data_IF_276784524943
#
_entry.id   IF_276784524943
#
_cell.length_a   1.000
_cell.length_b   1.000
_cell.length_c   1.000
_cell.angle_alpha   90.00
_cell.angle_beta   90.00
_cell.angle_gamma   90.00
#
_symmetry.space_group_name_H-M   'P 1'
#
loop_
_entity.id
_entity.type
_entity.pdbx_description
1 polymer ?
#
# COMPACT_ATOMS: atom_id res chain seq x y z
N UNK A 1 8.85 6.07 2.12
CA UNK A 1 8.59 4.88 3.18
C UNK A 1 8.97 4.17 3.48
N UNK A 2 9.05 3.25 1.94
CA UNK A 2 9.42 1.94 2.02
C UNK A 2 10.82 1.44 2.29
N UNK A 3 11.81 2.38 1.89
CA UNK A 3 13.11 2.30 2.54
C UNK A 3 12.94 2.45 4.19
N UNK A 4 12.72 3.49 4.31
CA UNK A 4 12.22 3.36 5.93
C UNK A 4 11.88 2.17 6.82
N UNK A 5 11.18 1.94 6.32
CA UNK A 5 10.33 0.36 6.71
C UNK A 5 11.02 -0.87 6.98
N UNK A 6 12.39 -0.96 6.17
CA UNK A 6 13.27 -1.50 5.78
C UNK A 6 14.52 -1.43 7.17
N UNK A 7 14.72 -0.38 7.67
CA UNK A 7 15.66 0.39 8.89
C UNK A 7 15.57 -0.66 10.19
N UNK A 8 14.18 -0.37 10.43
CA UNK A 8 13.72 -0.82 11.59
C UNK A 8 13.79 -2.88 12.07
N UNK A 9 14.60 -3.27 13.10
CA UNK A 9 14.40 -4.66 13.22
C UNK A 9 12.55 -5.35 13.33
N UNK A 10 11.78 -4.31 14.20
CA UNK A 10 10.18 -4.55 14.44
C UNK A 10 9.88 -3.17 13.44
N UNK A 11 8.92 -4.05 12.60
CA UNK A 11 7.80 -3.16 12.13
C UNK A 11 5.95 -3.18 12.21
N UNK A 12 5.64 -2.01 12.22
CA UNK A 12 4.82 -1.95 12.56
C UNK A 12 3.40 -1.15 11.21
N UNK A 13 2.51 -2.34 10.98
CA UNK A 13 1.61 -1.19 10.15
C UNK A 13 0.02 -1.10 10.31
N UNK A 14 -0.40 0.03 10.00
CA UNK A 14 -1.99 0.06 10.26
C UNK A 14 -2.66 1.37 8.82
N UNK A 15 -4.08 1.07 9.10
CA UNK A 15 -4.53 1.91 7.91
C UNK A 15 -5.57 3.02 9.00
N UNK A 16 -5.55 4.12 9.11
CA UNK A 16 -6.59 4.95 9.30
C UNK A 16 -8.05 4.71 8.78
N UNK A 17 -9.40 3.87 9.49
CA UNK A 17 -10.42 3.76 9.16
C UNK A 17 -10.66 4.68 8.75
N UNK A 18 -11.66 4.94 7.54
CA UNK A 18 -12.42 6.52 7.17
C UNK A 18 -11.31 7.56 7.23
N UNK A 19 -9.94 7.62 7.14
CA UNK A 19 -9.46 8.94 8.10
C UNK A 19 -10.42 10.20 7.58
N UNK A 20 -9.92 9.99 6.07
CA UNK A 20 -10.66 11.67 5.99
C UNK A 20 -12.48 12.04 6.35
N UNK A 21 -13.22 11.30 6.58
CA UNK A 21 -14.43 11.17 7.39
C UNK A 21 -14.43 11.94 8.95
N UNK A 22 -13.66 11.70 9.66
CA UNK A 22 -13.02 11.97 10.35
C UNK A 22 -12.83 13.65 10.79
N UNK A 23 -12.12 14.62 9.72
CA UNK A 23 -12.14 15.85 9.77
C UNK A 23 -13.38 16.42 8.73
N UNK A 24 -13.83 17.66 9.51
CA UNK A 24 -15.05 18.45 9.28
C UNK A 24 -14.41 19.54 8.28
N UNK A 25 -15.16 19.37 7.48
CA UNK A 25 -15.34 20.21 6.33
C UNK A 25 -15.46 21.45 6.08
N UNK A 26 -15.08 22.57 6.14
CA UNK A 26 -15.57 24.02 6.84
C UNK A 26 -17.22 24.44 5.79
N UNK A 27 -17.82 25.05 6.16
CA UNK A 27 -19.24 25.05 6.00
C UNK A 27 -19.32 26.14 4.72
N UNK A 28 -18.66 26.66 4.64
CA UNK A 28 -18.41 27.95 2.94
C UNK A 28 -17.75 26.33 2.05
N UNK A 29 -17.03 25.80 2.36
CA UNK A 29 -16.35 24.51 0.90
C UNK A 29 -17.55 23.48 0.90
N UNK A 30 -18.46 23.03 1.56
CA UNK A 30 -19.47 21.96 1.60
C UNK A 30 -20.08 22.39 0.08
N UNK A 31 -20.25 23.59 -0.55
CA UNK A 31 -21.09 23.45 -1.48
C UNK A 31 -20.20 23.07 -2.47
N UNK A 32 -18.99 22.86 -2.52
CA UNK A 32 -17.69 22.52 -3.54
C UNK A 32 -18.23 21.32 -3.55
N UNK A 33 -18.63 20.26 -2.76
CA UNK A 33 -18.80 19.16 -2.71
C UNK A 33 -19.88 17.99 -2.98
N UNK A 34 -20.90 18.93 -3.41
CA UNK A 34 -22.29 18.42 -3.75
C UNK A 34 -22.24 17.21 -4.99
N UNK A 35 -22.86 16.32 -4.63
CA UNK A 35 -23.41 14.77 -5.66
C UNK A 35 -25.05 14.96 -5.81
N UNK A 36 -25.40 14.45 -6.76
CA UNK A 36 -26.83 14.15 -7.39
C UNK A 36 -26.72 12.51 -6.82
N UNK A 37 -27.85 12.67 -6.42
CA UNK A 37 -28.71 11.05 -6.38
C UNK A 37 -29.85 10.83 -6.40
N UNK A 38 -30.61 9.31 -6.93
CA UNK A 38 -32.25 8.85 -6.59
C UNK A 38 -32.25 9.36 -5.52
N UNK A 39 -33.89 9.55 -4.80
CA UNK A 39 -33.83 9.25 -3.49
C UNK A 39 -34.71 8.10 -2.98
N UNK A 40 -34.28 7.37 -2.01
CA UNK A 40 -34.13 6.21 -1.94
C UNK A 40 -35.48 6.15 -0.33
N UNK A 41 -36.51 5.24 -0.75
CA UNK A 41 -38.24 5.39 0.00
C UNK A 41 -38.09 3.35 0.23
N UNK A 42 -38.57 3.52 1.73
CA UNK A 42 -38.60 2.20 1.95
C UNK A 42 -40.43 2.32 1.40
N UNK A 43 -40.58 0.59 0.73
CA UNK A 43 -42.13 -0.07 0.74
C UNK A 43 -42.69 -0.28 1.74
N UNK A 44 -43.54 -0.36 1.23
CA UNK A 44 -44.84 -0.96 2.56
C UNK A 44 -44.36 -1.94 3.04
N UNK A 45 -43.36 -3.12 2.55
CA UNK A 45 -42.99 -4.48 3.09
C UNK A 45 -41.22 -3.86 3.46
N UNK A 46 -40.82 -3.24 3.75
CA UNK A 46 -39.84 -2.83 4.55
C UNK A 46 -38.33 -2.71 3.28
N UNK A 47 -38.75 -2.70 2.32
CA UNK A 47 -37.55 -3.12 1.01
C UNK A 47 -37.22 -1.46 0.59
N UNK A 48 -36.07 -1.22 0.53
CA UNK A 48 -35.79 0.24 -0.05
C UNK A 48 -36.43 0.25 -1.31
N UNK A 49 -36.40 0.67 -1.87
CA UNK A 49 -36.74 1.18 -3.36
C UNK A 49 -35.86 2.17 -4.04
N UNK A 50 -35.37 2.42 -5.16
CA UNK A 50 -35.01 3.69 -5.78
C UNK A 50 -36.35 4.56 -6.17
N UNK A 51 -36.44 5.61 -6.11
CA UNK A 51 -37.49 6.75 -6.58
C UNK A 51 -37.05 7.48 -8.10
N UNK A 52 -38.31 7.68 -8.78
CA UNK A 52 -37.69 8.43 -9.66
C UNK A 52 -37.54 9.88 -9.52
N UNK A 53 -37.27 10.86 -8.30
CA UNK A 53 -36.57 11.60 -7.76
C UNK A 53 -35.32 11.79 -7.68
N UNK A 54 -34.69 12.84 -8.18
CA UNK A 54 -33.30 13.31 -8.23
C UNK A 54 -33.03 14.47 -6.75
N UNK A 55 -32.39 13.73 -6.23
CA UNK A 55 -32.02 15.07 -4.54
C UNK A 55 -30.36 15.30 -4.71
N UNK A 56 -30.58 16.44 -3.91
CA UNK A 56 -28.68 16.74 -3.88
C UNK A 56 -28.59 16.64 -2.72
N UNK A 57 -26.88 16.10 -2.53
CA UNK A 57 -26.72 16.03 -0.69
C UNK A 57 -25.22 16.47 -1.40
N UNK A 58 -24.53 16.73 -0.18
CA UNK A 58 -23.18 17.56 0.27
C UNK A 58 -22.41 17.04 1.33
N UNK A 59 -21.33 16.82 1.06
CA UNK A 59 -20.52 16.54 2.39
C UNK A 59 -20.45 17.41 3.27
N UNK A 60 -20.04 17.01 4.89
CA UNK A 60 -19.90 17.92 5.85
C UNK A 60 -18.86 17.23 6.85
N UNK A 61 -17.98 16.06 5.54
CA UNK A 61 -16.89 15.84 6.20
C UNK A 61 -16.13 15.62 4.90
N UNK A 62 -14.73 15.64 4.87
CA UNK A 62 -13.56 15.51 3.78
C UNK A 62 -13.90 14.28 3.11
N UNK A 63 -14.85 14.08 1.75
CA UNK A 63 -14.74 12.85 1.04
C UNK A 63 -13.47 12.33 0.53
N UNK A 64 -13.36 10.63 0.06
CA UNK A 64 -12.55 10.51 -1.18
C UNK A 64 -12.63 10.63 -2.27
N UNK A 65 -11.27 10.81 -2.54
CA UNK A 65 -11.10 11.62 -3.96
C UNK A 65 -10.91 12.91 -4.40
N UNK A 66 -11.02 13.48 -3.27
CA UNK A 66 -10.57 15.27 -3.41
C UNK A 66 -9.35 15.50 -3.31
N UNK A 67 -8.37 16.00 -3.96
CA UNK A 67 -7.12 16.18 -4.06
C UNK A 67 -5.80 16.94 -2.64
N UNK A 68 -7.04 17.71 -1.91
CA UNK A 68 -7.01 18.22 -0.90
C UNK A 68 -6.45 17.27 0.60
N UNK A 69 -7.81 16.35 0.01
CA UNK A 69 -7.83 15.71 2.04
C UNK A 69 -6.61 14.81 2.03
N UNK A 70 -5.59 14.46 0.99
CA UNK A 70 -4.87 13.74 2.48
C UNK A 70 -3.51 14.70 2.56
N UNK A 71 -3.39 15.55 1.90
CA UNK A 71 -2.60 16.80 2.50
C UNK A 71 -3.40 17.75 4.07
N UNK A 72 -4.64 17.49 3.89
CA UNK A 72 -5.33 17.94 5.29
C UNK A 72 -5.24 16.63 6.75
N UNK A 73 -4.95 15.92 6.12
CA UNK A 73 -5.44 14.84 6.97
C UNK A 73 -4.09 14.49 7.46
N UNK A 74 -2.43 15.07 7.06
CA UNK A 74 -1.87 14.71 7.38
C UNK A 74 -0.98 15.87 8.21
N UNK A 75 -2.05 17.17 7.68
CA UNK A 75 -1.37 18.75 8.60
C UNK A 75 -2.33 18.64 10.04
N UNK A 76 -3.47 17.67 10.16
CA UNK A 76 -4.14 18.00 11.22
C UNK A 76 -3.28 16.75 11.88
N UNK A 77 -2.63 15.28 11.44
CA UNK A 77 -1.98 14.77 12.38
C UNK A 77 -0.40 15.63 12.70
N UNK A 78 0.03 16.25 11.61
CA UNK A 78 1.39 16.87 12.67
C UNK A 78 1.21 17.98 13.70
N UNK A 79 -0.50 18.64 13.46
CA UNK A 79 -0.67 19.21 14.65
C UNK A 79 -0.78 19.39 15.91
N UNK A 80 -1.88 17.42 15.73
CA UNK A 80 -1.81 16.21 16.83
C UNK A 80 -0.63 16.35 17.34
N UNK A 81 0.26 15.91 16.22
CA UNK A 81 1.82 15.29 16.96
C UNK A 81 2.79 16.52 17.87
N UNK A 82 1.98 17.99 17.54
CA UNK A 82 3.32 19.11 18.44
C UNK A 82 2.34 19.06 19.52
N UNK A 83 0.97 19.06 19.50
CA UNK A 83 -0.04 19.34 20.73
C UNK A 83 -0.08 18.58 21.99
N UNK A 84 1.19 17.04 21.24
CA UNK A 84 0.75 15.76 22.21
C UNK A 84 2.54 15.53 22.28
N UNK A 85 3.46 15.78 21.82
CA UNK A 85 4.15 15.41 21.61
C UNK A 85 5.61 15.37 22.78
N UNK A 86 4.78 16.18 24.18
CA UNK A 86 5.27 15.65 25.68
C UNK A 86 4.16 14.47 26.31
N UNK A 87 3.17 14.17 25.67
CA UNK A 87 2.19 12.88 26.35
C UNK A 87 2.41 11.99 25.78
N UNK A 88 2.63 11.92 24.18
CA UNK A 88 3.07 10.89 23.24
C UNK A 88 4.31 10.70 22.90
N UNK A 89 5.43 10.52 23.27
CA UNK A 89 7.11 11.31 22.47
C UNK A 89 7.37 9.78 21.37
N UNK A 90 7.00 8.71 21.99
CA UNK A 90 7.69 7.82 20.99
C UNK A 90 6.41 7.26 19.00
N UNK A 91 4.52 8.19 20.14
CA UNK A 91 3.87 7.92 18.59
C UNK A 91 4.48 9.21 17.72
N UNK A 92 4.27 10.64 17.89
CA UNK A 92 4.45 11.92 17.59
C UNK A 92 5.84 11.75 17.38
N UNK A 93 6.87 11.45 17.57
CA UNK A 93 8.21 11.16 16.71
C UNK A 93 8.01 10.50 15.37
N UNK A 94 7.09 8.90 15.06
CA UNK A 94 6.65 8.80 13.70
C UNK A 94 5.63 9.65 13.18
N UNK A 95 4.93 9.99 13.19
CA UNK A 95 3.47 10.72 12.32
C UNK A 95 4.72 11.83 11.51
N UNK A 96 5.23 12.09 11.82
CA UNK A 96 5.97 12.97 11.09
C UNK A 96 6.65 12.05 9.81
N UNK A 97 7.14 10.75 9.93
CA UNK A 97 8.06 10.70 9.07
C UNK A 97 7.51 9.07 8.27
N UNK A 98 6.60 8.92 9.00
CA UNK A 98 6.12 7.44 8.70
C UNK A 98 4.56 7.06 8.61
N UNK A 99 4.12 8.69 7.67
CA UNK A 99 2.58 8.19 7.39
C UNK A 99 2.62 9.02 5.70
N UNK A 100 2.14 7.71 5.02
CA UNK A 100 1.44 8.20 4.07
C UNK A 100 -0.31 8.10 3.57
N UNK A 101 -0.75 9.15 3.77
CA UNK A 101 -2.08 9.36 3.53
C UNK A 101 -2.59 8.91 4.84
N UNK A 102 -3.32 7.67 4.41
CA UNK A 102 -3.88 7.16 5.78
C UNK A 102 -3.70 6.18 6.21
N UNK A 103 -2.16 5.56 5.58
CA UNK A 103 -1.62 4.41 6.27
C UNK A 103 -0.09 4.87 6.68
N UNK A 104 0.05 4.19 7.97
CA UNK A 104 1.06 4.08 8.99
C UNK A 104 2.10 3.22 8.92
N UNK A 105 3.20 3.58 8.93
CA UNK A 105 4.10 2.50 8.81
C UNK A 105 5.38 2.54 9.52
N UNK A 106 5.55 2.20 10.27
CA UNK A 106 6.27 2.60 11.78
C UNK A 106 7.22 0.87 11.93
N UNK A 107 8.49 1.79 12.44
CA UNK A 107 9.69 0.78 12.81
C UNK A 107 10.07 1.14 14.34
N UNK A 108 10.16 0.02 14.90
CA UNK A 108 10.99 0.12 15.95
C UNK A 108 12.10 -0.79 16.67
N UNK A 109 12.92 -0.88 17.48
CA UNK A 109 14.05 -1.46 17.37
C UNK A 109 13.69 -2.68 18.59
N UNK A 110 12.96 -2.45 19.18
CA UNK A 110 12.54 -3.46 20.31
C UNK A 110 11.08 -3.90 20.88
N UNK A 111 10.58 -4.86 21.28
CA UNK A 111 9.51 -5.56 21.42
C UNK A 111 8.84 -4.65 22.81
N UNK A 112 9.46 -4.29 23.60
CA UNK A 112 8.74 -2.90 24.61
C UNK A 112 8.68 -1.99 24.28
N UNK A 113 9.21 -1.42 23.03
CA UNK A 113 8.96 0.01 22.32
C UNK A 113 8.24 0.22 21.45
N UNK A 114 7.57 -1.28 20.45
CA UNK A 114 6.61 -1.67 19.45
C UNK A 114 5.34 -1.54 20.77
N UNK A 115 5.47 -2.36 21.52
CA UNK A 115 4.09 -2.02 22.43
C UNK A 115 3.68 -0.53 23.04
N UNK A 116 4.81 0.12 23.74
CA UNK A 116 4.38 1.21 23.99
C UNK A 116 3.84 2.32 22.80
N UNK A 117 5.05 1.91 21.56
CA UNK A 117 4.36 2.94 20.46
C UNK A 117 2.99 2.57 20.40
N UNK A 118 2.86 1.45 19.93
CA UNK A 118 1.29 0.60 20.11
C UNK A 118 0.08 1.27 21.03
N UNK A 119 0.06 1.33 21.55
CA UNK A 119 -0.58 2.23 22.99
C UNK A 119 -0.58 3.73 22.47
N UNK A 120 0.65 4.70 22.36
CA UNK A 120 0.65 5.72 22.47
C UNK A 120 -0.09 6.28 20.82
N UNK A 121 0.15 5.76 19.97
CA UNK A 121 -0.99 5.69 18.68
C UNK A 121 -2.00 5.39 18.84
N UNK A 122 -2.92 4.48 19.55
CA UNK A 122 -4.13 4.49 19.88
C UNK A 122 -4.67 5.34 20.77
N UNK A 123 -3.91 6.28 21.69
CA UNK A 123 -4.11 7.27 22.56
C UNK A 123 -3.98 8.67 21.71
N UNK A 124 -3.46 8.63 20.63
CA UNK A 124 -3.09 9.98 20.12
C UNK A 124 -3.90 9.88 19.01
N UNK A 125 -4.07 8.91 18.28
CA UNK A 125 -5.17 8.88 17.06
C UNK A 125 -6.60 8.82 17.97
N UNK A 126 -6.89 8.28 19.05
CA UNK A 126 -8.51 9.14 19.90
C UNK A 126 -9.04 10.27 20.01
N UNK A 127 -7.84 11.40 19.99
CA UNK A 127 -8.70 12.72 20.26
C UNK A 127 -8.82 13.44 18.78
N UNK A 128 -8.92 12.65 17.99
CA UNK A 128 -9.21 12.70 16.72
C UNK A 128 -10.32 11.78 16.00
N UNK A 129 -11.00 10.80 16.71
CA UNK A 129 -11.83 10.53 16.66
C UNK A 129 -10.96 9.22 15.53
N UNK A 130 -10.30 9.20 15.21
CA UNK A 130 -9.32 8.30 14.12
C UNK A 130 -9.18 6.82 14.76
N UNK A 131 -9.78 5.55 14.23
CA UNK A 131 -9.79 4.18 14.01
C UNK A 131 -8.85 3.98 13.36
N UNK A 132 -7.71 3.37 14.15
CA UNK A 132 -6.63 2.53 13.56
C UNK A 132 -6.94 0.97 13.32
N UNK A 133 -7.22 0.42 12.38
CA UNK A 133 -7.44 -1.17 11.78
C UNK A 133 -6.32 -1.71 11.23
N UNK A 134 -6.52 -2.76 10.52
CA UNK A 134 -5.63 -3.78 9.25
C UNK A 134 -4.15 -3.60 10.21
N UNK A 135 -4.06 -3.84 11.61
CA UNK A 135 -2.70 -3.74 12.28
C UNK A 135 -1.77 -5.16 11.56
N UNK A 136 -0.26 -4.79 11.26
CA UNK A 136 0.13 -6.25 11.54
C UNK A 136 1.72 -5.30 11.59
N UNK A 137 2.34 -7.07 12.29
CA UNK A 137 3.59 -6.65 12.57
C UNK A 137 4.39 -8.03 12.49
N UNK A 138 5.80 -7.96 12.15
CA UNK A 138 6.57 -8.89 12.62
C UNK A 138 7.08 -9.72 14.64
N UNK A 139 6.45 -8.24 14.92
CA UNK A 139 6.91 -8.59 17.05
C UNK A 139 5.84 -9.85 17.57
N UNK A 140 6.29 -11.23 17.80
CA UNK A 140 5.81 -11.62 18.38
C UNK A 140 5.33 -11.60 19.54
N UNK A 141 6.07 -10.41 20.75
CA UNK A 141 5.17 -10.25 21.68
C UNK A 141 4.35 -9.16 21.22
N UNK A 142 4.11 -8.16 20.52
CA UNK A 142 3.10 -7.35 19.88
C UNK A 142 2.03 -8.76 19.43
N UNK A 143 2.18 -8.89 19.31
CA UNK A 143 1.16 -10.08 18.56
C UNK A 143 0.10 -10.38 19.62
N UNK A 144 1.17 -11.08 20.68
CA UNK A 144 1.00 -11.64 22.03
C UNK A 144 -0.35 -10.70 22.69
N UNK A 145 0.04 -9.68 22.35
CA UNK A 145 -0.70 -8.08 23.15
C UNK A 145 -2.43 -8.38 22.36
N UNK A 146 -2.00 -8.14 21.52
CA UNK A 146 -3.26 -8.17 20.31
C UNK A 146 -4.18 -9.51 20.39
N UNK A 147 -3.77 -10.73 20.76
CA UNK A 147 -4.51 -11.69 20.83
C UNK A 147 -5.36 -11.47 22.37
N UNK A 148 -4.74 -11.18 23.31
CA UNK A 148 -5.09 -11.23 24.48
C UNK A 148 -6.41 -9.86 24.79
N UNK A 149 -6.19 -8.99 23.69
CA UNK A 149 -7.17 -7.89 23.62
C UNK A 149 -8.20 -8.15 22.28
N UNK A 150 -8.58 -8.90 21.88
CA UNK A 150 -8.95 -9.62 20.46
C UNK A 150 -8.92 -8.51 19.13
N UNK A 151 -7.99 -7.86 19.06
CA UNK A 151 -7.35 -7.56 17.78
C UNK A 151 -6.85 -8.29 17.05
N UNK A 152 -7.55 -7.96 16.15
CA UNK A 152 -7.24 -8.83 14.31
C UNK A 152 -6.09 -8.10 13.94
N UNK A 153 -4.81 -9.20 13.45
CA UNK A 153 -3.81 -8.53 12.73
C UNK A 153 -3.84 -9.60 11.86
N UNK A 154 -3.18 -9.23 10.71
CA UNK A 154 -2.26 -9.98 9.33
C UNK A 154 -1.05 -10.64 9.15
N UNK A 155 -1.01 -11.62 9.13
CA UNK A 155 0.30 -12.53 8.90
C UNK A 155 0.91 -12.44 7.72
N UNK A 156 0.43 -11.94 6.74
CA UNK A 156 0.55 -11.64 5.47
C UNK A 156 -0.22 -10.25 4.67
N UNK A 157 0.65 -9.63 4.43
CA UNK A 157 0.13 -8.40 4.20
C UNK A 157 0.18 -7.20 2.88
N UNK A 158 -0.37 -6.36 2.58
CA UNK A 158 0.89 -5.49 1.09
C UNK A 158 1.05 -3.80 1.73
N UNK A 159 2.25 -4.07 2.19
CA UNK A 159 2.48 -2.36 2.74
C UNK A 159 3.45 -1.69 1.19
N UNK A 160 2.62 -0.88 1.23
CA UNK A 160 2.39 0.20 -0.44
C UNK A 160 2.58 -0.75 -1.66
N UNK A 161 1.68 -1.65 -1.53
CA UNK A 161 1.63 -2.84 -2.98
C UNK A 161 2.80 -3.28 -2.73
N UNK A 162 3.69 -3.91 -1.61
CA UNK A 162 4.54 -4.83 -2.09
C UNK A 162 3.69 -5.57 -0.56
N UNK A 163 4.20 -7.38 -1.27
CA UNK A 163 3.87 -8.06 0.00
C UNK A 163 4.27 -8.53 0.77
N UNK A 164 4.28 -8.41 2.06
CA UNK A 164 4.87 -9.11 3.09
C UNK A 164 4.63 -10.18 4.33
N UNK A 165 5.08 -11.13 4.68
CA UNK A 165 4.93 -11.97 5.29
C UNK A 165 5.70 -11.39 6.66
N UNK A 166 4.97 -11.43 7.53
CA UNK A 166 5.41 -10.73 8.96
C UNK A 166 5.77 -11.83 9.97
N UNK A 167 5.48 -13.34 9.78
CA UNK A 167 6.07 -14.18 10.48
C UNK A 167 7.62 -14.31 10.47
N UNK A 168 8.43 -14.70 8.62
CA UNK A 168 9.19 -15.10 8.20
C UNK A 168 9.66 -13.56 8.44
N UNK A 169 9.71 -12.43 7.89
CA UNK A 169 10.04 -11.00 7.94
C UNK A 169 10.61 -11.01 6.64
N UNK A 170 9.55 -11.43 5.62
CA UNK A 170 10.66 -11.63 4.48
C UNK A 170 9.40 -10.59 2.92
N UNK A 171 9.76 -9.63 2.08
CA UNK A 171 8.98 -9.57 1.11
C UNK A 171 9.03 -11.08 0.16
N UNK A 172 7.92 -10.99 -0.54
CA UNK A 172 7.70 -12.30 -1.41
C UNK A 172 6.66 -11.48 -2.49
N UNK A 173 6.74 -12.17 -3.85
CA UNK A 173 5.37 -11.83 -5.10
C UNK A 173 5.04 -13.10 -5.06
N UNK A 174 3.32 -12.91 -5.01
CA UNK A 174 2.47 -14.39 -5.27
C UNK A 174 2.29 -14.08 -6.88
N UNK A 175 2.98 -14.85 -7.45
CA UNK A 175 3.13 -15.37 -8.74
C UNK A 175 2.39 -15.81 -9.46
N UNK A 176 1.38 -16.52 -8.56
CA UNK A 176 0.67 -17.40 -9.38
C UNK A 176 -1.40 -16.75 -9.81
N UNK A 177 -1.27 -15.54 -8.55
CA UNK A 177 -2.15 -14.71 -8.32
C UNK A 177 -2.12 -13.57 -9.58
N UNK A 178 -1.15 -13.39 -9.84
CA UNK A 178 -0.50 -12.49 -11.22
C UNK A 178 -0.29 -13.21 -12.93
N UNK A 179 0.38 -14.51 -12.75
CA UNK A 179 -0.09 -15.16 -13.81
C UNK A 179 -0.98 -16.20 -14.15
N UNK A 180 -1.85 -17.04 -13.33
CA UNK A 180 -2.97 -17.40 -13.54
C UNK A 180 -3.55 -17.29 -15.32
N UNK A 181 -3.96 -16.00 -14.79
CA UNK A 181 -4.76 -14.95 -15.72
C UNK A 181 -4.05 -15.17 -17.04
N UNK A 182 -2.76 -14.33 -17.30
CA UNK A 182 -2.31 -14.12 -18.37
C UNK A 182 -2.12 -15.37 -19.58
N UNK A 183 -1.89 -16.64 -19.15
CA UNK A 183 -1.31 -17.79 -19.97
C UNK A 183 -2.91 -17.86 -20.88
N UNK A 184 -3.89 -17.55 -21.01
CA UNK A 184 -5.29 -18.31 -21.41
C UNK A 184 -5.42 -16.65 -22.59
N UNK A 185 -5.10 -15.55 -22.24
CA UNK A 185 -5.39 -14.64 -23.34
C UNK A 185 -4.88 -14.06 -24.44
N UNK A 186 -5.51 -13.86 -26.05
CA UNK A 186 -4.59 -13.64 -26.85
C UNK A 186 -3.32 -12.99 -26.46
N UNK A 187 -2.71 -13.03 -27.02
CA UNK A 187 -1.18 -12.00 -26.87
C UNK A 187 -0.95 -10.80 -27.72
N UNK A 188 -1.46 -9.51 -26.91
CA UNK A 188 -1.86 -8.46 -27.46
C UNK A 188 -0.44 -7.64 -26.64
N UNK A 189 -0.25 -6.42 -27.46
CA UNK A 189 0.80 -5.46 -26.88
C UNK A 189 0.16 -4.94 -25.62
N UNK A 190 -1.37 -4.69 -25.33
CA UNK A 190 -1.85 -4.55 -24.01
C UNK A 190 -2.09 -5.15 -22.89
N UNK A 191 -2.42 -6.18 -23.35
CA UNK A 191 -2.25 -7.54 -22.31
C UNK A 191 -0.54 -7.30 -22.29
N UNK A 192 0.39 -7.47 -22.62
CA UNK A 192 2.00 -7.27 -22.31
C UNK A 192 2.07 -6.45 -21.99
N UNK A 193 1.51 -5.31 -21.86
CA UNK A 193 1.51 -4.30 -20.50
C UNK A 193 0.74 -4.05 -19.32
N UNK A 194 -0.39 -4.75 -19.34
CA UNK A 194 -1.40 -4.93 -18.77
C UNK A 194 -0.38 -6.19 -17.75
N UNK A 195 0.26 -7.45 -18.13
CA UNK A 195 1.02 -8.17 -17.65
C UNK A 195 2.37 -7.53 -16.64
N UNK A 196 2.99 -6.96 -17.56
CA UNK A 196 3.99 -6.11 -17.17
C UNK A 196 3.88 -5.43 -15.71
N UNK A 197 2.28 -4.39 -15.47
CA UNK A 197 1.92 -3.19 -14.79
C UNK A 197 1.68 -4.27 -13.21
N UNK A 198 1.32 -5.32 -13.72
CA UNK A 198 1.02 -6.21 -11.96
C UNK A 198 2.47 -6.43 -11.45
N UNK A 199 3.14 -6.60 -12.14
CA UNK A 199 4.83 -6.43 -10.99
C UNK A 199 5.46 -5.47 -10.87
N UNK A 200 4.15 -4.67 -9.59
CA UNK A 200 4.39 -3.24 -8.97
C UNK A 200 5.77 -3.74 -8.03
N UNK A 201 6.70 -3.02 -8.03
CA UNK A 201 7.95 -3.20 -7.56
C UNK A 201 9.38 -1.86 -7.61
N UNK A 202 8.81 -0.84 -6.53
CA UNK A 202 8.90 0.17 -6.23
C UNK A 202 9.90 0.38 -5.64
N UNK A 203 10.83 -0.63 -5.01
CA UNK A 203 12.08 -0.75 -4.44
C UNK A 203 13.08 -1.55 -5.14
N UNK A 204 12.85 -1.70 -6.64
CA UNK A 204 13.55 -2.78 -7.39
C UNK A 204 14.05 -3.79 -7.21
N UNK A 205 13.71 -4.93 -5.94
CA UNK A 205 14.14 -5.88 -5.27
C UNK A 205 13.92 -7.09 -6.74
N UNK A 206 13.04 -7.22 -7.33
CA UNK A 206 12.73 -8.24 -8.21
C UNK A 206 13.04 -7.37 -9.88
N UNK A 207 14.13 -6.52 -9.96
CA UNK A 207 14.16 -5.76 -11.60
C UNK A 207 14.88 -6.54 -12.14
N UNK A 208 15.87 -7.78 -11.90
CA UNK A 208 16.59 -8.65 -12.49
C UNK A 208 15.17 -9.20 -13.93
N UNK A 209 13.99 -9.74 -12.92
CA UNK A 209 13.14 -10.67 -13.74
C UNK A 209 12.62 -9.27 -14.15
N UNK A 210 11.80 -8.29 -13.37
CA UNK A 210 11.12 -7.69 -14.35
C UNK A 210 11.46 -6.45 -15.57
N UNK A 211 12.81 -6.22 -15.00
CA UNK A 211 13.43 -5.38 -17.02
C UNK A 211 12.93 -6.26 -18.09
N UNK A 212 13.40 -7.79 -18.16
CA UNK A 212 13.33 -8.49 -19.51
C UNK A 212 11.99 -8.45 -19.92
N UNK A 213 10.69 -8.26 -18.95
CA UNK A 213 8.91 -8.11 -19.74
C UNK A 213 9.22 -6.07 -20.37
N UNK A 214 9.69 -5.37 -19.60
CA UNK A 214 9.81 -4.03 -20.10
C UNK A 214 10.78 -4.15 -21.27
N UNK A 215 11.88 -4.69 -21.81
CA UNK A 215 12.84 -4.92 -22.81
C UNK A 215 11.91 -5.25 -23.70
N UNK A 216 11.60 -6.55 -23.89
CA UNK A 216 9.95 -7.25 -24.27
C UNK A 216 8.78 -5.71 -25.25
N UNK A 217 8.53 -5.49 -24.27
CA UNK A 217 7.48 -4.46 -24.38
C UNK A 217 8.02 -3.50 -25.59
N UNK A 218 9.42 -2.39 -25.10
CA UNK A 218 9.83 -1.92 -25.78
C UNK A 218 10.55 -2.56 -26.92
N UNK A 219 10.48 -3.78 -27.28
CA UNK A 219 10.91 -4.20 -28.83
C UNK A 219 9.61 -4.29 -30.16
N UNK A 220 8.26 -4.36 -29.04
CA UNK A 220 7.24 -4.19 -29.60
C UNK A 220 6.60 -2.81 -30.06
N UNK A 221 7.12 -2.04 -29.63
CA UNK A 221 7.08 -0.62 -29.54
C UNK A 221 8.16 0.16 -30.70
N UNK A 222 8.84 -0.35 -30.63
CA UNK A 222 10.08 -0.42 -32.20
C UNK A 222 9.82 -0.69 -33.23
N UNK A 223 9.04 -2.12 -32.99
CA UNK A 223 8.35 -2.18 -34.24
C UNK A 223 6.86 -2.05 -34.73
N UNK A 224 6.49 -1.02 -34.19
CA UNK A 224 5.41 -0.36 -34.55
C UNK A 224 4.01 -1.64 -34.16
N UNK A 225 3.96 -2.16 -33.52
CA UNK A 225 2.91 -2.77 -33.05
C UNK A 225 1.62 -2.32 -32.47
N UNK A 226 0.34 -2.54 -32.76
CA UNK A 226 -0.68 -1.70 -32.62
C UNK A 226 -0.71 -2.34 -30.90
N UNK A 227 -1.69 -1.77 -30.05
CA UNK A 227 -2.37 -2.23 -28.87
C UNK A 227 -3.20 -3.68 -29.07
N UNK A 228 -3.80 -3.75 -29.76
CA UNK A 228 -5.09 -5.01 -29.74
C UNK A 228 -4.48 -5.85 -31.01
N UNK A 229 -3.11 -5.70 -31.49
CA UNK A 229 -2.67 -6.33 -32.57
C UNK A 229 -2.05 -7.81 -31.96
N UNK A 230 -2.09 -8.86 -32.21
CA UNK A 230 -1.14 -10.21 -31.86
C UNK A 230 -0.16 -9.93 -32.16
N UNK A 231 1.11 -10.15 -31.02
CA UNK A 231 2.16 -10.26 -31.06
C UNK A 231 2.88 -11.26 -31.81
N UNK A 232 3.91 -10.98 -32.68
CA UNK A 232 4.75 -11.82 -33.49
C UNK A 232 4.79 -12.49 -33.14
N UNK A 233 4.73 -14.05 -33.74
CA UNK A 233 5.26 -15.82 -32.96
C UNK A 233 6.61 -15.36 -31.74
N UNK A 234 7.70 -14.57 -32.07
CA UNK A 234 8.96 -14.40 -31.68
C UNK A 234 8.91 -14.22 -30.07
N UNK A 235 7.93 -12.52 -30.31
CA UNK A 235 8.22 -11.99 -29.03
C UNK A 235 6.90 -13.07 -27.96
N UNK A 236 5.90 -13.19 -29.00
CA UNK A 236 5.37 -14.26 -28.68
C UNK A 236 5.83 -15.20 -27.49
N UNK A 237 6.63 -16.21 -28.29
CA UNK A 237 7.35 -17.28 -27.75
C UNK A 237 8.50 -16.44 -26.47
N UNK A 238 9.18 -15.44 -26.67
CA UNK A 238 9.88 -14.78 -25.05
C UNK A 238 8.89 -14.43 -24.29
N UNK A 239 7.98 -14.06 -24.11
CA UNK A 239 6.93 -14.03 -23.45
C UNK A 239 6.46 -15.01 -22.38
N UNK A 240 5.99 -16.34 -23.11
CA UNK A 240 5.83 -17.11 -22.55
C UNK A 240 7.09 -17.89 -22.02
N UNK A 241 8.46 -18.14 -22.68
CA UNK A 241 9.61 -18.29 -21.86
C UNK A 241 9.81 -17.50 -20.13
N UNK A 242 9.64 -16.58 -20.42
CA UNK A 242 9.67 -15.34 -19.40
C UNK A 242 8.40 -15.94 -18.11
N UNK A 243 7.25 -15.91 -18.68
CA UNK A 243 6.08 -16.65 -18.10
C UNK A 243 6.81 -17.75 -16.92
N UNK A 244 7.32 -18.63 -17.75
CA UNK A 244 7.38 -19.58 -17.02
C UNK A 244 8.79 -19.70 -16.32
N UNK A 245 9.66 -18.88 -16.53
CA UNK A 245 10.65 -18.46 -15.91
C UNK A 245 10.01 -17.87 -14.54
N UNK A 246 9.41 -16.90 -14.38
CA UNK A 246 8.92 -16.31 -13.46
C UNK A 246 8.10 -17.23 -12.09
N UNK A 247 8.10 -18.34 -12.36
CA UNK A 247 7.97 -19.50 -11.35
C UNK A 247 8.50 -19.79 -10.41
N UNK A 248 10.24 -19.45 -10.68
CA UNK A 248 11.12 -19.14 -9.46
C UNK A 248 11.11 -18.57 -8.19
N UNK A 249 10.27 -16.95 -9.17
CA UNK A 249 9.79 -16.20 -7.72
C UNK A 249 9.01 -16.38 -6.58
N UNK A 250 8.16 -17.43 -6.40
CA UNK A 250 7.47 -18.28 -6.15
C UNK A 250 8.26 -18.42 -4.67
N UNK A 251 9.97 -19.27 -4.95
CA UNK A 251 10.97 -19.48 -3.83
C UNK A 251 11.87 -18.29 -3.43
N UNK A 252 11.51 -17.04 -4.12
CA UNK A 252 12.43 -16.23 -3.68
C UNK A 252 11.81 -15.26 -2.38
N UNK A 253 12.78 -15.30 -1.33
CA UNK A 253 12.30 -13.95 -0.40
C UNK A 253 13.26 -13.19 0.04
N UNK A 254 12.93 -12.27 0.15
CA UNK A 254 13.70 -11.17 0.47
C UNK A 254 13.80 -10.37 1.48
N UNK A 255 14.86 -10.43 2.42
CA UNK A 255 15.02 -9.70 4.07
C UNK A 255 14.27 -8.61 3.83
N UNK A 256 12.81 -8.21 4.49
CA UNK A 256 12.57 -6.51 5.43
C UNK A 256 13.45 -6.43 5.56
N UNK A 257 13.57 -6.44 7.16
CA UNK A 257 14.99 -6.10 7.49
C UNK A 257 16.33 -5.60 7.31
N UNK A 258 17.01 -4.98 6.90
CA UNK A 258 18.35 -4.71 6.08
C UNK A 258 19.77 -4.82 7.37
N UNK A 259 19.38 -5.10 8.30
CA UNK A 259 20.85 -5.46 9.48
C UNK A 259 20.83 -4.41 10.02
N UNK A 260 20.22 -3.26 9.91
CA UNK A 260 20.87 -1.34 10.49
C UNK A 260 20.33 -1.68 11.56
N UNK A 261 21.47 -0.96 12.61
CA UNK A 261 21.00 -0.46 13.70
C UNK A 261 21.87 0.91 14.05
N UNK A 262 21.79 2.18 14.77
CA UNK A 262 22.36 3.08 14.29
C UNK A 262 24.36 2.83 15.28
N UNK A 263 24.30 1.85 15.86
CA UNK A 263 25.70 1.38 16.18
C UNK A 263 26.46 0.45 14.68
N UNK A 264 25.86 0.47 13.81
CA UNK A 264 26.20 -0.81 12.93
C UNK A 264 27.02 0.57 12.08
N UNK A 265 28.46 -0.04 11.38
CA UNK A 265 29.28 0.37 10.67
C UNK A 265 29.21 -0.12 9.05
N UNK A 266 28.30 0.69 8.29
CA UNK A 266 27.46 0.28 7.02
C UNK A 266 28.15 1.04 5.74
N UNK A 267 28.65 0.18 4.23
CA UNK A 267 28.88 0.79 3.85
C UNK A 267 28.17 0.60 2.70
N UNK A 268 27.84 1.62 1.50
CA UNK A 268 26.85 1.46 0.82
C UNK A 268 27.36 0.81 -1.10
N UNK A 269 27.40 0.00 -1.10
CA UNK A 269 28.15 -0.78 -2.58
C UNK A 269 27.15 -0.31 -3.20
N UNK A 270 27.36 0.77 -4.58
CA UNK A 270 26.32 0.83 -5.91
C UNK A 270 26.74 0.18 -7.10
N UNK A 271 26.75 -0.70 -7.45
CA UNK A 271 26.49 -1.42 -8.87
C UNK A 271 25.78 -0.69 -10.22
N UNK A 272 26.38 -0.27 -11.00
CA UNK A 272 25.64 0.14 -12.66
C UNK A 272 26.11 -0.58 -13.61
N UNK A 273 25.24 -1.16 -14.47
CA UNK A 273 25.75 -2.09 -15.56
C UNK A 273 24.99 -0.93 -16.57
N UNK A 274 25.40 -1.02 -17.43
CA UNK A 274 25.87 -0.57 -19.12
C UNK A 274 25.38 -0.88 -20.40
N UNK A 275 24.61 -1.88 -19.99
CA UNK A 275 23.42 -2.36 -21.06
C UNK A 275 22.81 -1.90 -21.86
N UNK A 276 22.79 -1.35 -23.35
CA UNK A 276 22.37 -0.89 -24.48
C UNK A 276 20.84 -0.87 -24.50
N UNK A 277 20.28 -2.82 -23.70
CA UNK A 277 19.32 -2.99 -23.63
C UNK A 277 18.12 -2.56 -22.29
N UNK A 278 18.89 -2.46 -21.53
CA UNK A 278 18.27 -2.38 -19.94
C UNK A 278 17.63 -0.74 -19.69
#
# INVERSE_FOLDING_TARGET
MLLRFRLSKIAITSDGSQAFLQLILADEDRDATRFLWYKTEYTSDGNLCIADEIVTYRFTRFPFGLTSSPFLLSASLRELATMYMQTYPIATKHIENNTYMDYFVIGTSTDTEAITLYREMLQLTSHISLPLAKWTTNSKALQGVWKQENVPFREITQVLGVEWDTDKDVFQIDVQAKIVKASKEPVTNRLLLKLMSKFYDPLGLFTPVTVIVKILFQDTWLSGIKWDELLPPAVAQQRHKWINELQCLKDIRIPRWIGFSETSDVTIHVFCDASERA
#
